data_IF_645934168235
#
_entry.id   IF_645934168235
#
_cell.length_a   1.000
_cell.length_b   1.000
_cell.length_c   1.000
_cell.angle_alpha   90.00
_cell.angle_beta   90.00
_cell.angle_gamma   90.00
#
_symmetry.space_group_name_H-M   'P 1'
#
loop_
_entity.id
_entity.type
_entity.pdbx_description
1 polymer ?
#
# COMPACT_ATOMS: atom_id res chain seq x y z
N UNK A 1 23.31 -40.16 -45.17
CA UNK A 1 23.60 -39.57 -43.53
C UNK A 1 23.73 -38.15 -43.61
N UNK A 2 22.31 -37.84 -42.77
CA UNK A 2 22.40 -36.27 -42.98
C UNK A 2 21.76 -35.84 -41.27
N UNK A 3 22.78 -34.83 -40.77
CA UNK A 3 22.88 -34.36 -39.13
C UNK A 3 22.01 -34.12 -38.75
N UNK A 4 21.32 -34.24 -38.00
CA UNK A 4 20.38 -33.68 -36.86
C UNK A 4 21.28 -32.32 -35.84
N UNK A 5 20.65 -31.09 -36.18
CA UNK A 5 21.11 -30.03 -36.07
C UNK A 5 20.39 -29.55 -34.41
N UNK A 6 20.96 -30.46 -33.41
CA UNK A 6 20.16 -29.90 -32.09
C UNK A 6 20.40 -28.20 -31.95
N UNK A 7 19.71 -27.90 -32.46
CA UNK A 7 19.31 -26.49 -31.82
C UNK A 7 18.50 -26.11 -30.23
N UNK A 8 20.11 -25.80 -29.67
CA UNK A 8 19.72 -26.13 -28.33
C UNK A 8 18.30 -24.63 -28.03
N UNK A 9 16.99 -24.91 -27.75
CA UNK A 9 16.04 -24.21 -27.16
C UNK A 9 16.60 -24.17 -25.34
N UNK A 10 17.42 -22.53 -25.40
CA UNK A 10 17.20 -21.70 -24.42
C UNK A 10 16.24 -21.39 -24.33
N UNK A 11 16.23 -22.37 -22.70
CA UNK A 11 14.63 -22.16 -22.04
C UNK A 11 14.89 -20.70 -21.60
N UNK A 12 14.28 -19.17 -21.90
CA UNK A 12 14.11 -18.06 -21.16
C UNK A 12 13.66 -18.32 -19.95
N UNK A 13 14.16 -18.42 -18.56
CA UNK A 13 13.95 -18.43 -17.43
C UNK A 13 13.63 -16.55 -16.98
N UNK A 14 12.66 -16.52 -17.00
CA UNK A 14 11.92 -15.09 -16.59
C UNK A 14 11.53 -15.48 -15.50
N UNK A 15 12.87 -15.27 -14.50
CA UNK A 15 13.37 -15.17 -13.25
C UNK A 15 12.29 -14.21 -12.59
N UNK A 16 11.61 -15.12 -11.94
CA UNK A 16 10.57 -14.54 -11.06
C UNK A 16 10.85 -14.32 -9.71
N UNK A 17 11.84 -12.54 -10.07
CA UNK A 17 12.60 -12.25 -8.93
C UNK A 17 11.49 -11.54 -8.22
N UNK A 18 11.08 -12.32 -6.63
CA UNK A 18 10.30 -11.66 -5.84
C UNK A 18 10.54 -10.30 -5.74
N UNK A 19 9.75 -9.17 -6.25
CA UNK A 19 9.44 -7.74 -6.10
C UNK A 19 10.18 -7.81 -4.70
N UNK A 20 11.35 -7.19 -4.61
CA UNK A 20 11.85 -6.71 -2.80
C UNK A 20 10.96 -6.08 -2.85
N UNK A 21 9.92 -5.98 -1.74
CA UNK A 21 8.96 -5.26 -1.39
C UNK A 21 9.91 -4.03 -0.98
N UNK A 22 10.30 -2.64 -1.49
CA UNK A 22 11.11 -1.63 -1.09
C UNK A 22 10.00 -1.29 0.18
N UNK A 23 10.25 -1.31 1.64
CA UNK A 23 9.63 -0.80 2.82
C UNK A 23 9.13 0.33 2.21
N UNK A 24 7.37 0.58 2.66
CA UNK A 24 7.05 2.00 2.24
C UNK A 24 7.63 2.73 3.23
N UNK A 25 8.05 2.30 4.62
CA UNK A 25 8.36 3.06 5.52
C UNK A 25 9.51 2.51 6.25
N UNK A 26 10.18 3.82 7.76
CA UNK A 26 11.10 3.05 7.83
C UNK A 26 10.26 1.34 8.93
N UNK A 27 11.58 0.61 9.46
CA UNK A 27 10.79 -0.23 10.18
C UNK A 27 10.30 -0.03 11.95
N UNK A 28 9.46 -0.48 11.96
CA UNK A 28 8.57 0.16 13.46
C UNK A 28 7.43 1.16 12.87
N UNK A 29 7.63 1.76 11.77
CA UNK A 29 6.50 2.21 11.11
C UNK A 29 5.26 1.77 10.68
N UNK A 30 4.17 2.40 10.82
CA UNK A 30 2.98 2.47 9.84
C UNK A 30 2.65 3.57 8.62
N UNK A 31 2.77 3.24 7.27
CA UNK A 31 1.90 4.01 6.53
C UNK A 31 0.38 4.40 6.31
N UNK A 32 0.12 5.36 6.34
CA UNK A 32 -1.70 5.38 6.02
C UNK A 32 -1.40 6.23 4.49
N UNK A 33 -2.18 5.65 3.69
CA UNK A 33 -2.85 6.55 2.44
C UNK A 33 -3.80 5.69 1.54
N UNK A 34 -3.76 5.46 0.28
CA UNK A 34 -4.43 4.60 -0.48
C UNK A 34 -4.33 3.31 -0.62
N UNK A 35 -5.33 2.41 -1.43
CA UNK A 35 -5.44 1.04 -1.77
C UNK A 35 -6.36 1.29 -3.08
N UNK A 36 -5.42 1.06 -3.88
CA UNK A 36 -6.26 1.19 -5.21
C UNK A 36 -6.29 -0.18 -5.77
N UNK A 37 -7.73 -0.62 -6.10
CA UNK A 37 -7.69 -2.09 -7.02
C UNK A 37 -8.37 -1.69 -8.26
N UNK A 38 -7.65 -2.06 -9.14
CA UNK A 38 -7.57 -1.65 -10.64
C UNK A 38 -9.09 -3.03 -11.27
N UNK A 39 -10.06 -3.28 -12.19
CA UNK A 39 -10.27 -4.24 -12.79
C UNK A 39 -9.63 -4.11 -14.26
N UNK A 40 -9.96 -5.55 -14.68
CA UNK A 40 -9.95 -5.56 -16.59
C UNK A 40 -10.84 -4.48 -16.88
N UNK A 41 -10.22 -3.40 -17.76
CA UNK A 41 -11.60 -2.60 -18.59
C UNK A 41 -11.05 -3.09 -19.86
N UNK A 42 -11.65 -2.44 -20.63
CA UNK A 42 -11.22 -2.85 -22.71
C UNK A 42 -10.15 -2.52 -22.86
N UNK A 43 -9.46 -3.48 -24.37
CA UNK A 43 -8.53 -2.98 -24.91
C UNK A 43 -8.31 -1.31 -25.48
N UNK A 44 -9.42 -0.59 -25.57
CA UNK A 44 -9.34 0.40 -25.46
C UNK A 44 -9.34 1.41 -24.64
N UNK A 45 -9.82 1.12 -23.22
CA UNK A 45 -9.89 2.06 -22.42
C UNK A 45 -8.68 1.47 -21.31
N UNK A 46 -8.09 0.63 -21.48
CA UNK A 46 -7.45 0.17 -20.67
C UNK A 46 -7.92 -0.23 -18.82
N UNK A 47 -7.27 -0.55 -17.77
CA UNK A 47 -7.60 -1.07 -16.64
C UNK A 47 -8.32 1.08 -15.89
N UNK A 48 -9.64 0.05 -15.56
CA UNK A 48 -10.25 0.49 -14.96
C UNK A 48 -10.18 1.05 -13.25
N UNK A 49 -9.99 1.99 -12.72
CA UNK A 49 -10.18 1.68 -10.45
C UNK A 49 -11.70 1.43 -10.27
N UNK A 50 -11.51 0.25 -9.65
CA UNK A 50 -13.15 -0.33 -9.16
C UNK A 50 -13.08 -0.23 -7.99
N UNK A 51 -11.83 0.26 -6.87
CA UNK A 51 -11.73 0.45 -5.40
C UNK A 51 -10.83 1.41 -5.07
N UNK A 52 -11.21 2.41 -4.21
CA UNK A 52 -10.10 3.58 -3.57
C UNK A 52 -10.57 3.47 -2.42
N UNK A 53 -9.47 3.15 -1.48
CA UNK A 53 -10.10 3.22 -0.19
C UNK A 53 -9.00 3.66 0.57
N UNK A 54 -9.34 4.50 1.90
CA UNK A 54 -8.05 4.56 2.84
C UNK A 54 -7.58 3.09 3.24
N UNK A 55 -6.26 3.33 3.64
CA UNK A 55 -5.70 1.93 4.41
C UNK A 55 -4.65 2.36 4.96
N UNK A 56 -4.01 1.64 6.26
CA UNK A 56 -3.21 1.56 7.24
C UNK A 56 -2.48 0.29 6.66
N UNK A 57 -1.07 0.64 6.47
CA UNK A 57 -0.30 -0.23 5.62
C UNK A 57 0.92 -0.69 6.83
N UNK A 58 1.58 -1.74 6.74
CA UNK A 58 2.79 -1.88 7.54
C UNK A 58 3.64 -1.80 6.67
N UNK A 59 5.06 -1.09 7.19
CA UNK A 59 6.09 -1.11 6.56
C UNK A 59 6.33 -2.08 5.20
N UNK A 60 6.21 -3.04 5.21
CA UNK A 60 6.38 -4.19 4.32
C UNK A 60 5.31 -4.24 3.39
N UNK A 61 4.38 -3.65 2.80
CA UNK A 61 3.04 -3.57 2.10
C UNK A 61 1.94 -4.19 3.00
N UNK A 62 2.68 -4.84 3.89
CA UNK A 62 0.81 -5.60 4.51
C UNK A 62 0.01 -5.00 4.56
N UNK A 63 -1.06 -4.79 4.54
CA UNK A 63 -2.50 -4.12 5.04
C UNK A 63 -2.72 -4.62 6.42
N UNK A 64 -2.74 -3.71 6.70
CA UNK A 64 -3.07 -3.41 8.22
C UNK A 64 -4.79 -3.39 8.11
N UNK A 65 -5.32 -2.33 8.01
CA UNK A 65 -6.88 -2.05 7.98
C UNK A 65 -6.98 -1.31 6.87
N UNK A 66 -8.32 -1.22 6.17
CA UNK A 66 -8.80 -0.76 5.11
C UNK A 66 -9.83 0.17 5.55
N UNK A 67 -10.13 1.43 5.29
CA UNK A 67 -11.34 1.94 5.60
C UNK A 67 -12.69 1.92 4.60
N UNK A 68 -13.76 2.07 5.59
CA UNK A 68 -15.23 1.92 4.82
C UNK A 68 -15.76 3.09 3.80
N UNK A 69 -14.49 4.04 4.44
CA UNK A 69 -14.83 5.41 3.46
C UNK A 69 -13.81 4.76 1.97
N UNK A 70 -13.78 5.77 1.32
CA UNK A 70 -13.36 5.88 -0.08
C UNK A 70 -12.58 7.15 0.02
N UNK A 71 -11.36 6.99 -0.71
CA UNK A 71 -10.57 8.06 -0.71
C UNK A 71 -10.48 9.34 -1.32
N UNK A 72 -10.35 10.39 -0.62
CA UNK A 72 -10.81 11.66 -0.62
C UNK A 72 -10.00 12.69 -0.21
N UNK A 73 -8.32 12.47 -0.57
CA UNK A 73 -7.09 12.97 -0.78
C UNK A 73 -6.48 13.49 0.25
N UNK A 74 -7.27 13.67 0.91
CA UNK A 74 -7.27 13.06 2.15
C UNK A 74 -6.81 12.18 3.68
N UNK A 75 -5.52 11.54 4.12
CA UNK A 75 -5.70 10.97 5.10
C UNK A 75 -6.66 10.68 6.18
N UNK A 76 -7.08 11.80 6.90
CA UNK A 76 -7.74 12.23 7.59
C UNK A 76 -9.42 12.21 7.44
N UNK A 77 -9.72 12.18 6.15
CA UNK A 77 -10.99 11.91 6.12
C UNK A 77 -12.21 11.02 6.43
N UNK A 78 -10.45 9.74 6.26
CA UNK A 78 -10.92 8.34 6.87
C UNK A 78 -11.63 8.61 8.25
N UNK A 79 -11.39 9.40 9.38
CA UNK A 79 -11.20 9.18 10.56
C UNK A 79 -11.45 7.85 11.14
N UNK A 80 -12.15 7.25 12.11
CA UNK A 80 -11.90 6.28 13.09
C UNK A 80 -12.35 4.75 12.07
N UNK A 81 -12.73 4.89 10.73
CA UNK A 81 -13.43 4.00 10.17
C UNK A 81 -12.71 2.87 9.22
N UNK A 82 -11.79 2.46 10.30
CA UNK A 82 -10.87 1.23 9.63
C UNK A 82 -11.52 -0.09 10.00
N UNK A 83 -12.55 -0.05 10.86
CA UNK A 83 -13.08 -1.40 11.37
C UNK A 83 -12.43 -1.23 13.03
N UNK A 84 -12.83 -2.15 13.50
CA UNK A 84 -13.06 -2.40 15.18
C UNK A 84 -11.25 -2.70 15.46
N UNK A 85 -11.23 -1.16 16.18
CA UNK A 85 -9.12 -1.85 16.98
C UNK A 85 -8.62 -0.78 16.01
N UNK A 86 -8.74 -0.29 14.75
CA UNK A 86 -8.00 0.30 14.48
C UNK A 86 -9.05 2.08 13.83
N UNK A 87 -7.69 3.42 13.93
CA UNK A 87 -8.33 4.64 13.26
C UNK A 87 -7.17 5.42 13.28
N UNK A 88 -7.64 6.61 12.18
CA UNK A 88 -7.16 7.55 12.36
C UNK A 88 -7.53 8.98 12.67
N UNK A 89 -6.97 9.74 13.94
CA UNK A 89 -7.38 11.31 14.32
C UNK A 89 -6.07 12.10 14.62
N UNK A 90 -6.72 12.80 15.17
CA UNK A 90 -6.25 14.57 15.57
C UNK A 90 -5.50 14.94 14.25
N UNK A 91 -5.72 14.90 13.42
CA UNK A 91 -5.26 15.35 12.38
C UNK A 91 -5.04 16.87 12.54
N UNK A 92 -4.00 17.76 11.48
CA UNK A 92 -3.76 19.11 11.11
C UNK A 92 -4.53 19.83 9.52
N UNK A 93 -4.88 20.93 9.97
CA UNK A 93 -5.34 21.30 8.53
C UNK A 93 -4.35 21.19 7.20
N UNK A 94 -3.71 20.33 7.06
CA UNK A 94 -2.91 19.54 6.35
C UNK A 94 -3.26 18.34 5.33
N UNK A 95 -3.89 17.25 6.57
CA UNK A 95 -3.81 16.31 6.46
C UNK A 95 -3.27 15.42 6.55
N UNK A 96 -2.27 15.72 8.09
CA UNK A 96 -1.64 14.94 8.67
C UNK A 96 -2.24 14.30 9.87
N UNK A 97 -1.90 12.66 9.54
CA UNK A 97 -2.24 12.20 10.95
C UNK A 97 -1.72 12.48 12.62
N UNK A 98 -2.20 12.90 13.45
CA UNK A 98 -1.63 13.31 14.59
C UNK A 98 -2.06 11.81 14.93
N UNK A 99 -2.54 10.91 15.23
CA UNK A 99 -2.61 9.62 15.57
C UNK A 99 -3.29 8.54 15.63
N UNK A 100 -2.72 7.56 14.81
CA UNK A 100 -3.08 6.25 14.27
C UNK A 100 -2.96 5.00 15.46
N UNK A 101 -3.66 4.35 15.67
CA UNK A 101 -4.65 3.46 16.38
C UNK A 101 -4.67 2.24 15.69
N UNK A 102 -4.20 0.73 16.52
CA UNK A 102 -4.14 -0.15 15.48
C UNK A 102 -3.88 -1.30 16.81
N UNK A 103 -4.63 -2.55 16.34
CA UNK A 103 -4.07 -3.40 17.46
C UNK A 103 -3.18 -4.13 17.90
N UNK A 104 -2.41 -3.71 17.15
CA UNK A 104 -0.89 -3.87 17.05
C UNK A 104 0.07 -2.55 18.07
N UNK A 105 -0.61 -1.62 18.41
CA UNK A 105 0.19 -0.31 19.60
C UNK A 105 -0.29 1.36 18.54
N UNK A 106 0.17 2.03 19.34
CA UNK A 106 -0.42 3.19 18.85
C UNK A 106 0.97 3.90 18.12
N UNK A 107 0.70 4.71 17.11
CA UNK A 107 1.58 5.27 16.08
C UNK A 107 1.36 7.14 16.24
N UNK A 108 2.18 7.77 16.29
CA UNK A 108 2.12 9.32 15.61
C UNK A 108 3.56 9.99 15.34
N UNK A 109 3.70 11.29 15.63
CA UNK A 109 4.78 11.82 14.70
C UNK A 109 4.52 11.50 13.45
N UNK A 110 3.95 11.74 12.79
CA UNK A 110 3.90 11.38 11.21
C UNK A 110 4.59 12.12 10.10
N UNK A 111 5.48 11.90 9.37
CA UNK A 111 5.71 12.80 8.02
C UNK A 111 5.24 12.43 6.78
N UNK A 112 5.68 13.47 5.59
CA UNK A 112 4.74 13.12 4.56
C UNK A 112 5.50 12.02 4.19
N UNK A 113 5.37 11.26 3.00
CA UNK A 113 6.01 9.91 2.28
C UNK A 113 5.38 10.57 1.01
N UNK A 114 5.96 10.53 -0.25
CA UNK A 114 5.96 11.09 -1.59
C UNK A 114 6.11 10.05 -2.56
N UNK A 115 6.94 9.05 -1.75
CA UNK A 115 7.44 7.88 -2.82
C UNK A 115 7.34 6.44 -2.18
N UNK A 116 6.58 6.22 -1.28
CA UNK A 116 6.25 5.17 -0.76
C UNK A 116 4.85 4.59 -1.65
N UNK A 117 5.28 2.94 -2.56
CA UNK A 117 4.39 2.51 -3.31
C UNK A 117 4.39 1.21 -3.61
N UNK A 118 3.69 0.65 -3.08
CA UNK A 118 3.07 -1.05 -3.08
C UNK A 118 2.40 -1.62 -3.90
N UNK A 119 2.81 -2.94 -5.00
CA UNK A 119 2.64 -3.82 -6.35
C UNK A 119 2.28 -4.91 -5.46
N UNK A 120 0.97 -5.28 -4.79
CA UNK A 120 0.56 -6.39 -4.11
C UNK A 120 -0.21 -7.28 -4.90
N UNK A 121 -0.09 -7.26 -6.62
CA UNK A 121 -0.49 -7.95 -7.29
C UNK A 121 -1.08 -7.42 -8.78
N UNK A 122 -1.51 -7.66 -9.89
CA UNK A 122 -1.45 -7.02 -11.35
C UNK A 122 -1.94 -5.48 -11.31
N UNK A 123 -3.43 -6.20 -10.24
CA UNK A 123 -4.51 -4.91 -10.33
C UNK A 123 -4.30 -4.20 -8.80
N UNK A 124 -3.40 -4.44 -7.79
CA UNK A 124 -3.41 -4.16 -6.59
C UNK A 124 -2.76 -3.16 -5.98
N UNK A 125 -3.04 -2.41 -5.32
CA UNK A 125 -1.73 -1.31 -5.64
C UNK A 125 -2.23 -0.22 -4.09
N UNK A 126 -1.27 -0.02 -3.53
CA UNK A 126 -1.41 0.88 -2.12
C UNK A 126 0.05 2.16 -2.60
N UNK A 127 -0.19 2.91 -1.93
CA UNK A 127 0.55 4.29 -2.15
C UNK A 127 0.55 4.85 -0.50
N UNK A 128 1.33 5.22 -0.14
CA UNK A 128 1.96 5.71 1.28
C UNK A 128 1.96 7.09 0.80
N UNK A 129 1.07 7.83 2.18
CA UNK A 129 1.49 9.46 2.01
C UNK A 129 2.00 9.86 3.09
N UNK A 130 1.67 9.12 4.42
CA UNK A 130 2.73 9.76 5.32
C UNK A 130 2.86 8.19 5.81
N UNK A 131 3.98 8.16 6.97
CA UNK A 131 4.70 7.48 7.62
C UNK A 131 4.76 7.90 9.31
N UNK A 132 4.00 7.47 10.13
CA UNK A 132 3.52 7.37 11.57
C UNK A 132 4.59 6.48 12.24
N UNK A 133 5.28 6.79 13.30
CA UNK A 133 6.22 6.32 14.02
C UNK A 133 5.51 5.89 15.13
N UNK A 134 6.10 4.38 15.67
CA UNK A 134 5.27 3.84 17.19
C UNK A 134 5.46 4.80 17.96
N UNK A 135 4.61 5.30 18.46
CA UNK A 135 4.28 6.01 19.65
C UNK A 135 5.16 5.18 21.12
N UNK A 136 5.33 5.81 21.98
CA UNK A 136 5.92 5.18 23.07
C UNK A 136 4.69 5.52 24.34
N UNK A 137 3.69 6.00 23.95
CA UNK A 137 2.95 6.33 25.20
C UNK A 137 1.89 5.30 25.21
N UNK A 138 1.58 4.89 26.18
CA UNK A 138 0.60 4.04 26.12
C UNK A 138 -1.14 4.26 26.89
#
# INVERSE_FOLDING_TARGET
MKFIDTTALTLALLGLAPSAVLAVCADGEVAIGRQMIYNIGTPQSGPVLGSDNYVIIANNCNTIAVSDRGFQNDACSAGPRYGNGYSVTGCDGNGKPGLVVTTGGNFNNCYRNTGGYCATGPWFFKGAEWCCKRSTWA
#
